data_IF_390379900252
#
_entry.id   IF_390379900252
#
_cell.length_a   1.000
_cell.length_b   1.000
_cell.length_c   1.000
_cell.angle_alpha   90.00
_cell.angle_beta   90.00
_cell.angle_gamma   90.00
#
_symmetry.space_group_name_H-M   'P 1'
#
loop_
_entity.id
_entity.type
_entity.pdbx_description
1 polymer ?
#
# COMPACT_ATOMS: atom_id res chain seq x y z
N UNK A 1 -11.85 28.52 -9.93
CA UNK A 1 -12.51 27.78 -9.44
C UNK A 1 -12.46 28.35 -8.10
N UNK A 2 -14.23 28.04 -7.24
CA UNK A 2 -14.36 28.74 -6.25
C UNK A 2 -13.72 27.83 -4.80
N UNK A 3 -13.72 28.83 -4.27
CA UNK A 3 -13.22 27.97 -2.67
C UNK A 3 -14.54 26.97 -2.20
N UNK A 4 -15.58 27.12 -2.71
CA UNK A 4 -16.69 26.10 -2.26
C UNK A 4 -17.14 24.86 -2.96
N UNK A 5 -16.23 24.81 -3.99
CA UNK A 5 -16.26 24.10 -5.38
C UNK A 5 -15.14 23.32 -5.12
N UNK A 6 -13.86 23.47 -5.14
CA UNK A 6 -12.53 22.90 -4.18
C UNK A 6 -12.81 21.82 -2.87
N UNK A 7 -13.45 22.67 -1.93
CA UNK A 7 -13.84 22.20 -0.65
C UNK A 7 -14.89 21.05 -1.11
N UNK A 8 -16.20 20.88 -2.25
CA UNK A 8 -17.36 20.32 -1.69
C UNK A 8 -16.17 18.90 -2.53
N UNK A 9 -15.31 19.29 -3.79
CA UNK A 9 -14.34 18.14 -4.04
C UNK A 9 -13.96 17.26 -3.00
N UNK A 10 -13.31 18.06 -2.79
CA UNK A 10 -12.32 17.40 -1.43
C UNK A 10 -13.04 16.77 -0.37
N UNK A 11 -14.41 17.13 0.24
CA UNK A 11 -15.41 16.10 0.65
C UNK A 11 -15.74 14.98 -0.28
N UNK A 12 -16.50 14.82 -1.45
CA UNK A 12 -16.65 13.98 -2.01
C UNK A 12 -15.42 12.78 -2.21
N UNK A 13 -14.15 13.67 -2.30
CA UNK A 13 -13.09 12.59 -2.56
C UNK A 13 -12.90 11.47 -1.19
N UNK A 14 -12.61 12.53 -0.03
CA UNK A 14 -12.49 11.82 1.11
C UNK A 14 -13.97 11.13 1.54
N UNK A 15 -15.14 11.28 1.33
CA UNK A 15 -15.46 10.04 1.54
C UNK A 15 -15.93 8.95 0.57
N UNK A 16 -15.88 9.17 -0.65
CA UNK A 16 -15.16 7.98 -1.61
C UNK A 16 -14.40 7.29 -1.30
N UNK A 17 -13.08 7.96 0.08
CA UNK A 17 -12.12 6.64 0.00
C UNK A 17 -12.62 5.87 1.18
N UNK A 18 -13.12 6.76 1.85
CA UNK A 18 -13.94 6.09 3.22
C UNK A 18 -14.76 4.99 2.97
N UNK A 19 -15.75 4.95 2.16
CA UNK A 19 -16.87 4.44 1.38
C UNK A 19 -15.87 3.00 0.75
N UNK A 20 -15.25 3.41 0.38
CA UNK A 20 -14.37 2.10 -0.60
C UNK A 20 -13.54 1.32 0.49
N UNK A 21 -12.97 1.98 1.51
CA UNK A 21 -12.12 1.07 2.34
C UNK A 21 -13.39 0.64 3.48
N UNK A 22 -14.63 0.88 3.05
CA UNK A 22 -15.91 0.32 4.48
C UNK A 22 -16.56 -0.90 3.39
N UNK A 23 -16.17 -0.12 1.83
CA UNK A 23 -16.78 -1.62 1.08
C UNK A 23 -15.83 -2.48 0.86
N UNK A 24 -14.62 -2.46 0.77
CA UNK A 24 -13.45 -3.78 0.92
C UNK A 24 -13.41 -4.27 2.49
N UNK A 25 -13.35 -3.62 3.43
CA UNK A 25 -13.57 -4.37 4.58
C UNK A 25 -14.93 -4.96 4.66
N UNK A 26 -16.04 -4.91 4.06
CA UNK A 26 -17.38 -5.63 4.34
C UNK A 26 -17.27 -6.83 3.34
N UNK A 27 -16.75 -6.60 2.55
CA UNK A 27 -16.77 -7.47 1.00
C UNK A 27 -15.64 -8.36 0.15
N UNK A 28 -14.50 -7.99 0.83
CA UNK A 28 -13.26 -8.27 0.48
C UNK A 28 -12.90 -7.73 -1.17
N UNK A 29 -13.89 -6.98 -1.71
CA UNK A 29 -13.65 -6.23 -3.17
C UNK A 29 -13.29 -5.15 -3.07
N UNK A 30 -12.38 -4.74 -3.73
CA UNK A 30 -11.93 -3.38 -3.80
C UNK A 30 -11.25 -3.02 -5.20
N UNK A 31 -11.35 -1.56 -5.38
CA UNK A 31 -10.77 -0.84 -6.32
C UNK A 31 -9.20 -0.99 -6.33
N UNK A 32 -8.63 -1.50 -7.89
CA UNK A 32 -6.97 -1.35 -8.03
C UNK A 32 -5.99 -0.60 -7.20
N UNK A 33 -5.19 -0.75 -6.05
CA UNK A 33 -4.55 -0.08 -5.23
C UNK A 33 -3.69 1.50 -6.01
N UNK A 34 -3.56 1.12 -7.56
CA UNK A 34 -3.05 2.29 -8.26
C UNK A 34 -4.07 3.68 -8.85
N UNK A 35 -5.36 2.97 -8.61
CA UNK A 35 -6.79 3.46 -8.77
C UNK A 35 -6.52 4.49 -7.63
N UNK A 36 -6.86 3.71 -6.12
CA UNK A 36 -6.99 4.52 -4.77
C UNK A 36 -6.20 5.38 -4.70
N UNK A 37 -5.12 5.07 -5.17
CA UNK A 37 -3.48 5.81 -4.71
C UNK A 37 -3.66 7.40 -5.75
N UNK A 38 -4.33 7.47 -6.77
CA UNK A 38 -3.89 8.38 -7.72
C UNK A 38 -5.44 9.27 -6.97
N UNK A 39 -6.25 8.90 -6.52
CA UNK A 39 -7.88 9.88 -5.71
C UNK A 39 -7.01 10.01 -4.85
N UNK A 40 -6.65 9.42 -3.68
CA UNK A 40 -5.51 9.75 -2.52
C UNK A 40 -4.33 11.15 -3.10
N UNK A 41 -3.68 10.66 -3.91
CA UNK A 41 -2.95 12.10 -3.97
C UNK A 41 -3.57 13.48 -4.78
N UNK A 42 -4.99 13.20 -5.87
CA UNK A 42 -6.06 14.10 -5.30
C UNK A 42 -6.42 15.29 -4.54
N UNK A 43 -6.79 14.06 -3.27
CA UNK A 43 -7.34 14.33 -1.91
C UNK A 43 -6.25 15.18 -1.39
N UNK A 44 -4.93 14.83 -1.24
CA UNK A 44 -3.92 15.47 -0.38
C UNK A 44 -3.57 16.95 -1.12
N UNK A 45 -3.44 16.75 -2.37
CA UNK A 45 -3.27 18.09 -3.25
C UNK A 45 -4.31 19.63 -2.90
N UNK A 46 -5.40 18.50 -2.71
CA UNK A 46 -6.69 19.22 -2.91
C UNK A 46 -7.02 20.13 -1.48
N UNK A 47 -6.29 19.24 -0.37
CA UNK A 47 -5.99 19.76 1.06
C UNK A 47 -4.86 20.92 1.17
N UNK A 48 -3.95 20.43 0.19
CA UNK A 48 -3.05 21.73 0.48
C UNK A 48 -3.30 23.12 0.12
N UNK A 49 -3.90 22.66 -0.98
CA UNK A 49 -4.53 23.79 -1.90
C UNK A 49 -5.49 24.73 -0.99
N UNK A 50 -6.58 24.10 -0.40
CA UNK A 50 -7.56 24.66 1.06
C UNK A 50 -6.66 24.75 2.10
N UNK A 51 -6.02 24.71 2.57
CA UNK A 51 -5.39 25.25 3.90
C UNK A 51 -5.01 26.51 3.32
N UNK A 52 -3.96 26.70 2.61
CA UNK A 52 -3.79 27.86 1.50
C UNK A 52 -4.86 29.65 1.60
N UNK A 53 -5.77 28.73 1.10
CA UNK A 53 -6.83 29.32 0.97
C UNK A 53 -7.96 30.16 1.91
N UNK A 54 -7.46 28.70 3.16
CA UNK A 54 -8.30 29.11 4.59
C UNK A 54 -7.66 29.54 5.52
N UNK A 55 -6.01 30.32 5.15
CA UNK A 55 -5.07 30.52 6.09
C UNK A 55 -5.49 31.90 6.85
N UNK A 56 -6.32 32.67 5.86
CA UNK A 56 -6.96 34.10 6.51
C UNK A 56 -8.59 34.28 5.95
N UNK A 57 -9.16 34.20 6.90
CA UNK A 57 -9.11 34.20 8.58
C UNK A 57 -8.81 33.09 8.79
N UNK A 58 -7.78 32.86 10.17
CA UNK A 58 -7.66 31.27 10.54
C UNK A 58 -8.79 30.63 11.11
N UNK A 59 -9.86 30.09 10.53
CA UNK A 59 -10.57 29.41 11.20
C UNK A 59 -10.13 27.72 11.19
N UNK A 60 -11.08 26.99 12.60
CA UNK A 60 -11.19 25.94 12.84
C UNK A 60 -10.53 24.94 11.51
N UNK A 61 -11.76 25.06 10.48
CA UNK A 61 -11.47 24.43 9.25
C UNK A 61 -9.71 24.27 8.46
N UNK A 62 -8.64 25.36 8.98
CA UNK A 62 -7.80 25.50 8.55
C UNK A 62 -7.08 24.63 9.05
N UNK A 63 -7.22 24.49 10.54
CA UNK A 63 -6.40 23.12 11.15
C UNK A 63 -6.80 21.72 10.68
N UNK A 64 -7.94 21.68 10.19
CA UNK A 64 -8.22 20.10 9.80
C UNK A 64 -7.49 19.95 8.26
N UNK A 65 -7.36 21.54 7.17
CA UNK A 65 -6.47 21.78 6.35
C UNK A 65 -5.04 21.30 6.70
N UNK A 66 -4.31 21.85 7.97
CA UNK A 66 -2.93 22.04 7.97
C UNK A 66 -2.46 19.94 7.94
N UNK A 67 -3.06 19.30 8.50
CA UNK A 67 -2.94 18.55 8.63
C UNK A 67 -1.99 18.20 7.03
N UNK A 68 -2.71 17.86 6.02
CA UNK A 68 -2.11 17.98 4.20
C UNK A 68 -0.96 18.61 4.21
N UNK A 69 -1.38 19.96 4.93
CA UNK A 69 0.45 20.28 4.19
C UNK A 69 1.34 20.12 5.26
N UNK A 70 1.27 19.87 6.67
CA UNK A 70 2.08 19.37 7.89
C UNK A 70 2.74 18.05 7.26
N UNK A 71 1.94 17.06 7.11
CA UNK A 71 2.18 16.03 6.63
C UNK A 71 3.74 16.01 5.18
N UNK A 72 3.11 16.97 4.23
CA UNK A 72 3.87 17.41 3.00
C UNK A 72 5.09 17.80 3.46
N UNK A 73 5.53 18.60 4.55
CA UNK A 73 6.34 19.32 4.86
C UNK A 73 7.74 18.30 5.78
N UNK A 74 6.74 17.81 6.37
CA UNK A 74 7.77 16.75 7.29
C UNK A 74 8.01 15.54 6.22
N UNK A 75 7.55 15.00 5.09
CA UNK A 75 8.23 14.08 4.31
C UNK A 75 8.73 14.91 3.76
N UNK A 76 9.06 15.99 3.18
CA UNK A 76 10.18 16.61 2.71
C UNK A 76 11.18 16.63 3.41
N UNK A 77 11.25 16.95 4.67
CA UNK A 77 12.33 17.08 5.56
C UNK A 77 13.08 16.01 5.69
N UNK A 78 12.00 14.84 5.79
CA UNK A 78 12.65 13.52 5.77
C UNK A 78 13.67 12.91 4.76
N UNK A 79 13.05 13.52 3.57
CA UNK A 79 14.11 13.24 1.91
C UNK A 79 15.45 13.83 2.01
N UNK A 80 14.71 15.42 2.57
CA UNK A 80 16.22 15.81 2.56
C UNK A 80 17.41 15.98 3.40
N UNK A 81 16.79 15.64 4.86
CA UNK A 81 18.02 15.31 6.04
C UNK A 81 18.14 14.36 6.37
N UNK A 82 17.34 13.23 6.25
CA UNK A 82 16.91 12.33 6.95
C UNK A 82 16.79 12.07 8.35
N UNK A 83 17.60 10.61 9.01
CA UNK A 83 17.51 10.64 10.26
C UNK A 83 16.13 9.57 10.89
N UNK A 84 16.25 9.33 11.88
CA UNK A 84 15.27 8.05 12.26
C UNK A 84 14.29 9.00 12.85
N UNK A 85 14.24 10.10 13.57
CA UNK A 85 13.26 10.66 14.38
C UNK A 85 12.20 11.19 13.02
N UNK A 86 12.91 11.77 11.74
CA UNK A 86 11.89 12.37 10.62
C UNK A 86 11.45 11.00 9.95
N UNK A 87 12.09 9.53 9.90
CA UNK A 87 11.70 8.64 9.62
C UNK A 87 10.26 7.93 10.04
N UNK A 88 10.60 8.26 11.18
CA UNK A 88 9.29 7.71 12.23
C UNK A 88 7.99 8.34 12.02
N UNK A 89 8.26 9.64 11.61
CA UNK A 89 7.06 10.24 11.59
C UNK A 89 6.70 10.76 10.10
N UNK A 90 7.50 10.55 9.15
CA UNK A 90 6.85 10.69 7.94
C UNK A 90 6.77 8.72 7.45
N UNK A 91 6.81 7.77 8.19
CA UNK A 91 6.17 6.82 8.13
C UNK A 91 4.79 6.46 8.52
N UNK A 92 4.49 7.14 9.76
CA UNK A 92 3.04 7.98 9.71
C UNK A 92 2.40 8.34 9.47
N UNK A 93 2.83 9.35 8.55
CA UNK A 93 2.15 10.39 7.58
C UNK A 93 2.08 10.06 6.14
N UNK A 94 2.85 9.27 5.94
CA UNK A 94 2.77 8.40 4.74
C UNK A 94 1.87 6.99 4.72
N UNK A 95 1.54 6.33 5.38
CA UNK A 95 0.53 5.29 5.67
C UNK A 95 -0.72 5.55 5.00
N UNK A 96 -1.29 6.53 4.95
CA UNK A 96 -2.68 6.78 4.52
C UNK A 96 -2.26 6.86 3.22
N UNK A 97 -1.29 7.33 2.23
CA UNK A 97 -0.83 7.64 1.38
C UNK A 97 -0.30 6.38 0.22
N UNK A 98 0.40 6.06 1.28
CA UNK A 98 1.36 4.96 0.27
C UNK A 98 0.85 3.88 -0.59
N UNK A 99 1.42 3.71 -1.90
CA UNK A 99 0.84 3.09 -3.05
C UNK A 99 1.32 1.25 -2.65
N UNK A 100 0.19 0.70 -2.34
CA UNK A 100 1.02 -0.94 -2.39
C UNK A 100 1.56 -1.27 -3.87
N UNK A 101 3.31 -1.68 -3.69
CA UNK A 101 3.51 -2.01 -4.98
C UNK A 101 3.55 -3.65 -5.22
N UNK A 102 3.33 -3.78 -6.58
CA UNK A 102 3.32 -5.01 -7.09
C UNK A 102 4.59 -5.76 -6.77
N UNK A 103 5.02 -6.92 -6.32
CA UNK A 103 6.19 -7.91 -5.93
C UNK A 103 6.37 -9.00 -6.86
N UNK A 104 4.72 -9.63 -7.36
CA UNK A 104 4.45 -10.36 -8.36
C UNK A 104 3.21 -10.44 -8.60
N UNK A 105 2.85 -10.89 -9.87
CA UNK A 105 1.74 -10.82 -11.18
C UNK A 105 2.20 -11.69 -11.54
N UNK A 106 0.52 -12.72 -11.89
CA UNK A 106 0.16 -13.47 -12.95
C UNK A 106 -1.47 -13.41 -12.80
N UNK A 107 -1.72 -14.28 -13.82
CA UNK A 107 -3.16 -14.28 -14.59
C UNK A 107 -4.30 -14.65 -13.75
N UNK A 108 -3.78 -14.93 -12.59
CA UNK A 108 -4.96 -15.79 -11.31
C UNK A 108 -4.33 -14.81 -10.27
N UNK A 109 -3.34 -14.32 -9.94
CA UNK A 109 -3.21 -13.58 -8.65
C UNK A 109 -2.57 -12.80 -8.97
N UNK A 110 -2.37 -11.69 -7.79
CA UNK A 110 -1.45 -10.69 -7.72
C UNK A 110 -0.91 -9.98 -6.17
N UNK A 111 0.24 -10.07 -6.17
CA UNK A 111 1.13 -10.47 -4.61
C UNK A 111 1.66 -8.77 -4.87
N UNK A 112 1.19 -7.88 -3.70
CA UNK A 112 1.19 -6.47 -2.85
C UNK A 112 2.10 -6.86 -1.76
N UNK A 113 3.11 -5.77 -1.80
CA UNK A 113 4.43 -5.34 -0.89
C UNK A 113 3.62 -4.67 0.09
N UNK A 114 2.58 -4.98 1.19
CA UNK A 114 2.46 -3.90 1.98
C UNK A 114 3.36 -2.44 2.92
N UNK A 115 2.75 -1.93 2.75
CA UNK A 115 3.82 -1.15 3.61
C UNK A 115 3.73 -1.42 5.17
N UNK A 116 5.31 -1.60 5.54
CA UNK A 116 5.33 -2.04 6.22
C UNK A 116 6.32 -1.05 7.26
N UNK A 117 5.83 -0.46 8.16
CA UNK A 117 6.25 1.31 8.84
C UNK A 117 7.97 0.62 9.38
N UNK A 118 8.36 2.21 9.81
CA UNK A 118 10.14 1.90 9.85
C UNK A 118 10.42 0.77 10.84
N UNK A 119 9.39 0.65 11.72
CA UNK A 119 9.83 -0.66 12.97
C UNK A 119 9.17 -1.93 12.90
N UNK A 120 8.61 -2.20 11.48
CA UNK A 120 7.66 -3.38 11.23
C UNK A 120 8.91 -4.75 11.38
N UNK A 121 9.10 -5.90 11.34
CA UNK A 121 9.27 -6.98 10.75
C UNK A 121 8.92 -7.20 9.52
N UNK A 122 9.82 -7.82 8.80
CA UNK A 122 9.78 -8.26 7.38
C UNK A 122 9.11 -9.89 7.26
N UNK A 123 8.42 -9.91 6.03
CA UNK A 123 8.04 -9.50 5.29
C UNK A 123 6.32 -9.69 4.94
N UNK A 124 5.29 -8.76 5.18
CA UNK A 124 3.84 -9.28 5.48
C UNK A 124 3.72 -8.45 3.47
N UNK A 125 2.84 -9.60 2.98
CA UNK A 125 2.84 -9.78 1.51
C UNK A 125 0.78 -10.16 1.59
N UNK A 126 0.17 -8.95 0.57
CA UNK A 126 -1.12 -8.89 0.24
C UNK A 126 -1.59 -9.53 -1.05
N UNK A 127 -2.06 -10.48 -0.79
CA UNK A 127 -2.86 -11.62 -1.54
C UNK A 127 -4.22 -10.96 -2.42
N UNK A 128 -3.92 -11.02 -3.56
CA UNK A 128 -5.09 -10.55 -4.42
C UNK A 128 -5.46 -11.51 -5.73
N UNK A 129 -6.95 -11.21 -6.09
CA UNK A 129 -7.35 -11.90 -7.46
C UNK A 129 -7.99 -11.17 -8.30
N UNK A 130 -7.09 -10.60 -9.13
CA UNK A 130 -7.26 -9.94 -10.09
C UNK A 130 -8.61 -10.08 -10.98
N UNK A 131 -10.21 -8.88 -10.70
CA UNK A 131 -11.55 -9.30 -11.61
C UNK A 131 -11.41 -8.45 -12.54
N UNK A 132 -12.79 -8.57 -12.62
CA UNK A 132 -12.21 -7.65 -14.72
C UNK A 132 -12.38 -6.28 -13.82
N UNK A 133 -11.86 -5.33 -14.93
CA UNK A 133 -11.31 -4.07 -15.24
C UNK A 133 -10.67 -3.69 -14.04
N UNK A 134 -11.06 -3.03 -13.23
CA UNK A 134 -10.17 -2.44 -12.12
C UNK A 134 -10.61 -2.85 -10.61
N UNK A 135 -11.15 -4.09 -11.08
CA UNK A 135 -11.37 -4.94 -9.42
C UNK A 135 -10.45 -5.48 -8.61
N UNK A 136 -10.61 -5.83 -7.47
CA UNK A 136 -9.27 -6.87 -7.05
C UNK A 136 -10.51 -7.24 -5.66
N UNK A 137 -10.00 -8.88 -5.43
CA UNK A 137 -10.70 -9.26 -4.60
C UNK A 137 -9.73 -9.99 -3.65
N UNK A 138 -9.79 -9.29 -2.74
CA UNK A 138 -8.52 -9.80 -1.42
C UNK A 138 -8.80 -11.31 -0.98
N UNK A 139 -7.99 -11.72 -0.78
CA UNK A 139 -7.82 -13.21 -0.68
C UNK A 139 -7.19 -13.76 0.78
N UNK A 140 -5.94 -12.26 1.28
CA UNK A 140 -5.72 -12.99 2.48
C UNK A 140 -4.01 -11.86 2.67
N UNK A 141 -4.30 -12.16 3.38
CA UNK A 141 -2.07 -12.34 3.53
C UNK A 141 -1.07 -12.97 3.87
N UNK A 142 -0.04 -13.45 3.53
CA UNK A 142 1.32 -14.08 3.71
C UNK A 142 2.17 -13.34 4.38
N UNK A 143 2.96 -14.33 5.66
CA UNK A 143 3.85 -13.57 5.68
C UNK A 143 5.33 -14.78 5.64
N UNK A 144 6.15 -14.17 5.23
CA UNK A 144 7.34 -14.90 4.49
C UNK A 144 8.67 -13.97 4.90
N UNK A 145 9.93 -14.73 5.51
CA UNK A 145 10.59 -14.15 5.78
C UNK A 145 11.87 -14.06 5.36
N UNK A 146 11.38 -13.94 4.11
CA UNK A 146 12.29 -13.77 2.94
C UNK A 146 11.77 -12.90 1.68
N UNK A 147 12.12 -11.83 0.84
CA UNK A 147 11.61 -11.22 0.04
C UNK A 147 11.66 -12.39 -0.98
N UNK A 148 10.16 -11.47 -1.60
CA UNK A 148 9.45 -12.53 -3.41
C UNK A 148 10.28 -12.25 -4.07
N UNK A 149 10.93 -12.66 -4.39
CA UNK A 149 11.87 -12.29 -6.31
C UNK A 149 11.27 -13.28 -7.49
N UNK A 150 10.59 -12.16 -7.96
CA UNK A 150 9.55 -12.81 -9.41
C UNK A 150 9.98 -13.73 -9.71
N UNK A 151 11.61 -13.57 -9.96
CA UNK A 151 12.14 -14.58 -11.35
C UNK A 151 12.46 -15.68 -10.72
N UNK A 152 12.48 -16.08 -9.36
CA UNK A 152 12.68 -17.21 -9.00
C UNK A 152 11.69 -17.71 -8.47
N UNK A 153 10.55 -17.65 -7.77
CA UNK A 153 9.78 -17.56 -7.17
C UNK A 153 8.19 -17.72 -7.82
N UNK A 154 7.77 -19.09 -8.01
CA UNK A 154 6.05 -19.58 -8.80
C UNK A 154 5.38 -19.83 -7.87
N UNK A 155 4.07 -18.39 -7.60
CA UNK A 155 2.95 -18.65 -6.93
C UNK A 155 2.25 -19.13 -7.94
N UNK A 156 1.37 -19.95 -7.06
CA UNK A 156 -0.48 -20.76 -7.85
C UNK A 156 -1.37 -20.75 -7.03
N UNK A 157 -2.11 -20.43 -7.28
CA UNK A 157 -3.71 -20.53 -6.31
C UNK A 157 -4.58 -21.98 -6.58
N UNK A 158 -4.22 -23.02 -5.31
CA UNK A 158 -5.20 -24.02 -5.68
C UNK A 158 -6.27 -24.07 -4.74
N UNK A 159 -7.26 -24.50 -5.07
CA UNK A 159 -8.56 -25.00 -3.84
C UNK A 159 -8.67 -24.13 -2.96
N UNK A 160 -7.85 -22.79 -2.69
CA UNK A 160 -8.06 -21.94 -2.05
C UNK A 160 -7.01 -21.67 -0.96
N UNK A 161 -5.92 -22.41 -1.48
CA UNK A 161 -4.42 -22.12 -0.98
C UNK A 161 -3.40 -21.42 -1.92
N UNK A 162 -2.73 -20.74 -1.20
CA UNK A 162 -1.85 -20.34 -2.02
C UNK A 162 0.01 -21.27 -2.06
N UNK A 163 -0.10 -21.88 -2.78
CA UNK A 163 1.62 -22.91 -3.59
C UNK A 163 2.65 -21.55 -3.61
N UNK A 164 3.46 -20.95 -3.09
CA UNK A 164 4.70 -20.44 -3.06
C UNK A 164 5.70 -21.59 -3.18
N UNK A 165 6.51 -21.35 -4.34
CA UNK A 165 7.23 -22.36 -4.52
C UNK A 165 8.91 -21.11 -4.67
N UNK A 166 9.55 -21.44 -3.83
CA UNK A 166 10.80 -20.42 -3.96
C UNK A 166 12.19 -21.78 -4.03
N UNK A 167 13.01 -21.15 -4.64
CA UNK A 167 14.43 -21.53 -4.84
C UNK A 167 15.07 -21.48 -3.34
N UNK A 168 15.50 -22.47 -3.18
CA UNK A 168 16.49 -22.82 -1.46
C UNK A 168 17.77 -23.06 -2.29
N UNK A 169 18.94 -21.99 -1.81
CA UNK A 169 20.67 -22.90 -2.15
C UNK A 169 20.72 -23.14 -1.08
N UNK A 170 20.78 -24.60 -0.98
CA UNK A 170 21.47 -25.48 0.05
C UNK A 170 22.58 -25.63 -0.47
N UNK A 171 23.56 -24.79 -0.03
CA UNK A 171 25.60 -25.37 -0.55
C UNK A 171 25.32 -26.93 -0.01
N UNK A 172 25.70 -27.55 -0.96
CA UNK A 172 26.33 -29.20 -0.34
C UNK A 172 27.54 -29.15 -0.66
N UNK A 173 28.86 -29.05 0.41
CA UNK A 173 30.01 -29.06 0.51
C UNK A 173 30.67 -29.62 -0.49
N UNK A 174 30.13 -31.27 -0.27
CA UNK A 174 30.10 -32.61 -1.22
C UNK A 174 29.88 -32.83 -2.76
N UNK A 175 29.05 -31.81 -2.91
CA UNK A 175 28.85 -32.17 -4.78
C UNK A 175 28.78 -31.18 -5.54
N UNK A 176 29.51 -29.73 -5.41
CA UNK A 176 28.92 -28.40 -5.96
C UNK A 176 27.76 -28.16 -6.85
N UNK A 177 27.00 -28.15 -6.84
CA UNK A 177 25.29 -28.27 -7.10
C UNK A 177 24.40 -27.86 -5.83
N UNK A 178 23.85 -26.80 -6.22
CA UNK A 178 22.50 -26.37 -4.84
C UNK A 178 21.44 -25.71 -5.72
N UNK A 179 20.46 -26.55 -5.89
CA UNK A 179 19.10 -26.28 -6.16
C UNK A 179 18.21 -26.71 -5.36
N UNK A 180 17.35 -26.80 -4.11
CA UNK A 180 16.45 -27.46 -3.76
C UNK A 180 15.03 -26.67 -3.58
N UNK A 181 14.28 -26.95 -4.43
CA UNK A 181 12.71 -26.04 -5.04
C UNK A 181 11.85 -26.48 -3.51
N UNK A 182 11.82 -25.63 -2.75
CA UNK A 182 10.63 -25.97 -1.52
C UNK A 182 9.67 -25.25 -1.80
N UNK A 183 8.12 -26.08 -1.88
CA UNK A 183 6.81 -26.20 -1.72
C UNK A 183 6.21 -25.90 -0.79
N UNK A 184 6.24 -24.08 0.33
CA UNK A 184 5.39 -24.25 1.04
C UNK A 184 3.77 -23.88 0.48
N UNK A 185 2.71 -24.41 1.31
CA UNK A 185 1.33 -24.30 1.68
C UNK A 185 0.99 -23.53 2.80
N UNK A 186 0.70 -22.76 2.06
CA UNK A 186 0.38 -20.77 3.10
C UNK A 186 -1.56 -21.26 3.06
N UNK A 187 -2.03 -21.14 3.60
CA UNK A 187 -3.22 -21.33 3.77
C UNK A 187 -4.07 -19.88 4.08
N UNK A 188 -4.76 -19.31 3.29
CA UNK A 188 -5.19 -18.42 2.92
C UNK A 188 -6.32 -18.24 4.25
N UNK A 189 -6.52 -17.04 4.93
CA UNK A 189 -7.54 -17.27 5.81
C UNK A 189 -8.33 -16.29 5.80
#
# INVERSE_FOLDING_TARGET
MTKSKILNIHLYLLSFILLHFGFQFLTGYGLNPSAVFVVKLILYTSGIVLFFMNIKPFKLISIYFSFYTISGIVVAMFFLFGGIMLAVFSSILLYPIYPKQVEYENQSIRVYHRFQGFLSHCCSYEVTEPKQYFFEKHLGFIEIETEINPNKTELKLNNGKILFKHEVENYNIENKTSIVVDTIEIKSN
#
